data_IF_464597644944
#
_entry.id   IF_464597644944
#
_cell.length_a   1.000
_cell.length_b   1.000
_cell.length_c   1.000
_cell.angle_alpha   90.00
_cell.angle_beta   90.00
_cell.angle_gamma   90.00
#
_symmetry.space_group_name_H-M   'P 1'
#
loop_
_entity.id
_entity.type
_entity.pdbx_description
1 polymer ?
#
# COMPACT_ATOMS: atom_id res chain seq x y z
N UNK A 1 17.15 -20.62 2.83
CA UNK A 1 16.65 -20.99 1.62
C UNK A 1 16.05 -19.56 1.08
N UNK A 2 16.17 -19.19 0.15
CA UNK A 2 15.49 -18.14 -0.45
C UNK A 2 14.07 -18.58 -0.86
N UNK A 3 13.05 -18.18 -0.34
CA UNK A 3 12.01 -18.19 -0.82
C UNK A 3 11.29 -17.13 -1.27
N UNK A 4 10.05 -16.73 -2.42
CA UNK A 4 9.58 -15.66 -2.70
C UNK A 4 8.00 -16.11 -2.50
N UNK A 5 7.56 -14.95 -1.41
CA UNK A 5 6.30 -14.42 -0.61
C UNK A 5 5.24 -14.00 -1.13
N UNK A 6 4.29 -14.36 -2.00
CA UNK A 6 3.21 -13.43 -2.39
C UNK A 6 2.56 -13.15 -1.45
N UNK A 7 1.96 -11.75 -1.31
CA UNK A 7 1.24 -11.00 -0.47
C UNK A 7 0.70 -9.93 -1.02
N UNK A 8 -0.63 -9.96 -0.57
CA UNK A 8 -1.35 -8.50 -0.84
C UNK A 8 -1.96 -7.76 0.45
N UNK A 9 -2.10 -6.61 -0.03
CA UNK A 9 -2.34 -5.73 0.93
C UNK A 9 -3.26 -4.65 0.73
N UNK A 10 -4.10 -4.07 1.80
CA UNK A 10 -5.65 -3.52 2.03
C UNK A 10 -5.55 -2.20 2.59
N UNK A 11 -5.51 -1.35 2.28
CA UNK A 11 -4.94 0.15 3.08
C UNK A 11 -6.20 1.38 2.07
N UNK A 12 -5.99 2.10 3.17
CA UNK A 12 -7.09 3.75 2.75
C UNK A 12 -6.00 4.76 3.57
N UNK A 13 -6.07 6.16 2.68
CA UNK A 13 -5.50 7.15 3.47
C UNK A 13 -6.14 8.30 2.77
N UNK A 14 -6.30 9.63 3.64
CA UNK A 14 -6.37 10.19 3.60
C UNK A 14 -5.34 11.56 3.32
N UNK A 15 -5.42 11.94 2.24
CA UNK A 15 -5.25 13.29 1.74
C UNK A 15 -5.29 14.62 1.18
N UNK A 16 -4.65 15.97 1.19
CA UNK A 16 -5.06 17.10 0.34
C UNK A 16 -4.58 17.18 -0.91
N UNK A 17 -5.11 17.11 -1.92
CA UNK A 17 -5.13 17.37 -3.21
C UNK A 17 -5.45 17.93 -3.90
N UNK A 18 -5.23 18.49 -5.10
CA UNK A 18 -5.68 19.34 -5.81
C UNK A 18 -6.69 19.24 -6.81
N UNK A 19 -7.49 18.08 -7.11
CA UNK A 19 -7.90 16.69 -7.60
C UNK A 19 -8.20 15.38 -7.32
N UNK A 20 -9.26 14.73 -8.00
CA UNK A 20 -8.96 13.20 -8.08
C UNK A 20 -7.74 12.87 -8.81
N UNK A 21 -7.53 13.44 -9.95
CA UNK A 21 -6.01 12.66 -10.56
C UNK A 21 -4.97 13.12 -9.86
N UNK A 22 -4.81 13.93 -9.47
CA UNK A 22 -3.97 14.50 -8.03
C UNK A 22 -3.79 13.74 -6.80
N UNK A 23 -4.93 13.26 -6.56
CA UNK A 23 -4.83 12.64 -5.36
C UNK A 23 -4.52 11.16 -5.93
N UNK A 24 -5.12 10.41 -6.61
CA UNK A 24 -4.47 9.41 -7.82
C UNK A 24 -2.74 9.21 -7.65
N UNK A 25 -2.37 10.39 -8.40
CA UNK A 25 -1.00 9.84 -8.79
C UNK A 25 0.00 10.24 -7.32
N UNK A 26 -0.30 11.18 -6.06
CA UNK A 26 0.04 11.06 -5.27
C UNK A 26 0.33 9.65 -3.97
N UNK A 27 -1.29 9.45 -4.38
CA UNK A 27 -1.08 8.04 -3.79
C UNK A 27 -0.22 6.72 -4.31
N UNK A 28 -0.52 6.51 -5.75
CA UNK A 28 0.24 5.32 -6.80
C UNK A 28 1.97 5.81 -6.43
N UNK A 29 2.49 6.56 -6.35
CA UNK A 29 3.97 7.16 -6.47
C UNK A 29 4.34 6.47 -4.83
N UNK A 30 3.81 7.20 -3.67
CA UNK A 30 4.08 6.93 -2.28
C UNK A 30 4.01 5.38 -2.69
N UNK A 31 3.00 4.45 -2.83
CA UNK A 31 3.32 3.27 -2.57
C UNK A 31 4.33 2.29 -3.45
N UNK A 32 4.39 2.80 -4.91
CA UNK A 32 5.36 2.64 -5.68
C UNK A 32 6.87 2.73 -4.76
N UNK A 33 7.23 3.73 -4.38
CA UNK A 33 8.50 4.15 -3.99
C UNK A 33 8.40 3.52 -2.64
N UNK A 34 7.55 3.33 -1.65
CA UNK A 34 7.39 1.85 -0.74
C UNK A 34 8.14 0.50 -1.13
N UNK A 35 7.57 0.20 -2.13
CA UNK A 35 7.19 -1.03 -2.71
C UNK A 35 7.28 -1.15 -3.94
N UNK A 36 8.36 -1.10 -4.90
CA UNK A 36 8.67 -0.93 -6.54
C UNK A 36 8.27 -1.66 -7.14
N UNK A 37 7.82 -3.13 -7.30
CA UNK A 37 7.78 -4.43 -7.13
C UNK A 37 6.18 -4.24 -7.36
N UNK A 38 5.83 -3.86 -6.62
CA UNK A 38 3.69 -3.92 -5.97
C UNK A 38 3.52 -3.85 -7.79
N UNK A 39 2.11 -4.19 -7.68
CA UNK A 39 1.03 -3.93 -8.72
C UNK A 39 0.17 -2.71 -7.56
N UNK A 40 -0.03 -1.66 -7.67
CA UNK A 40 -0.71 -0.97 -7.33
C UNK A 40 -2.67 -1.09 -7.97
N UNK A 41 -3.69 -0.97 -7.10
CA UNK A 41 -4.97 -1.11 -7.45
C UNK A 41 -5.75 0.23 -7.05
N UNK A 42 -6.00 1.59 -7.11
CA UNK A 42 -6.75 2.36 -6.55
C UNK A 42 -8.40 1.56 -6.76
N UNK A 43 -9.27 1.41 -5.73
CA UNK A 43 -9.98 0.92 -5.36
C UNK A 43 -11.48 2.10 -4.93
N UNK A 44 -10.93 3.24 -4.58
CA UNK A 44 -11.93 4.22 -4.66
C UNK A 44 -11.25 5.56 -4.31
N UNK A 45 -11.57 6.42 -4.88
CA UNK A 45 -11.20 8.02 -4.26
C UNK A 45 -12.19 9.15 -3.96
N UNK A 46 -12.70 9.27 -3.06
CA UNK A 46 -13.69 10.06 -2.90
C UNK A 46 -13.69 11.49 -1.81
N UNK A 47 -13.97 12.59 -1.82
CA UNK A 47 -14.21 13.59 -1.62
C UNK A 47 -15.12 13.48 0.13
N UNK A 48 -13.84 13.57 1.07
CA UNK A 48 -14.40 13.34 2.21
C UNK A 48 -14.94 15.09 2.76
N UNK A 49 -14.73 16.17 1.82
CA UNK A 49 -15.47 17.37 2.19
C UNK A 49 -16.82 17.68 1.10
N UNK A 50 -17.89 18.33 1.65
CA UNK A 50 -18.97 18.66 0.54
C UNK A 50 -18.52 19.71 -0.12
N UNK A 51 -18.03 20.55 0.40
CA UNK A 51 -17.73 21.62 -0.19
C UNK A 51 -16.63 22.08 -1.03
N UNK A 52 -16.81 22.32 -2.57
CA UNK A 52 -15.84 22.66 -3.40
C UNK A 52 -14.59 23.81 -2.66
N UNK A 53 -13.13 22.82 -2.80
CA UNK A 53 -12.05 24.29 -2.47
C UNK A 53 -10.99 24.62 -3.44
N UNK A 54 -9.93 24.88 -3.36
CA UNK A 54 -9.14 24.78 -4.72
C UNK A 54 -8.23 23.18 -3.97
N UNK A 55 -7.72 23.48 -2.84
CA UNK A 55 -7.29 21.95 -2.31
C UNK A 55 -8.48 21.20 -1.65
N UNK A 56 -8.73 20.32 -2.05
CA UNK A 56 -9.77 19.64 -1.64
C UNK A 56 -9.38 18.10 -0.77
N UNK A 57 -10.01 17.19 0.27
CA UNK A 57 -9.47 16.21 0.51
C UNK A 57 -10.11 14.92 0.25
N UNK A 58 -9.19 14.08 -0.20
CA UNK A 58 -9.67 12.66 -0.58
C UNK A 58 -9.75 11.88 1.05
N UNK A 59 -10.35 10.91 0.59
CA UNK A 59 -9.92 9.44 1.31
C UNK A 59 -9.89 8.43 -0.18
N UNK A 60 -8.84 7.88 -0.06
CA UNK A 60 -8.50 6.83 -1.45
C UNK A 60 -8.09 5.22 -0.52
N UNK A 61 -8.75 4.46 -0.83
CA UNK A 61 -8.73 3.11 -0.67
C UNK A 61 -8.03 2.54 -2.27
N UNK A 62 -6.91 1.34 -1.53
CA UNK A 62 -5.96 0.61 -2.31
C UNK A 62 -5.81 -0.81 -2.35
N UNK A 63 -5.48 -1.31 -2.98
CA UNK A 63 -5.00 -2.81 -2.63
C UNK A 63 -3.88 -3.03 -3.70
N UNK A 64 -2.82 -3.39 -3.10
CA UNK A 64 -1.13 -3.71 -3.15
C UNK A 64 -1.11 -5.76 -3.49
N UNK A 65 -0.73 -5.97 -4.27
CA UNK A 65 -0.07 -7.28 -4.83
C UNK A 65 1.26 -7.56 -5.28
N UNK A 66 1.99 -7.95 -4.89
CA UNK A 66 3.77 -8.57 -5.06
C UNK A 66 4.05 -9.98 -4.86
N UNK A 67 5.27 -9.99 -4.82
CA UNK A 67 6.11 -11.24 -4.13
C UNK A 67 7.60 -10.29 -3.40
N UNK A 68 7.46 -11.06 -1.68
CA UNK A 68 8.58 -10.33 -1.12
C UNK A 68 9.54 -11.77 -1.11
N UNK A 69 11.55 -11.48 -1.49
CA UNK A 69 12.13 -12.43 -1.16
C UNK A 69 12.55 -12.52 -0.12
N UNK A 70 12.41 -13.14 0.50
CA UNK A 70 12.73 -13.32 2.12
C UNK A 70 13.78 -14.92 2.44
N UNK A 71 15.05 -14.87 3.42
CA UNK A 71 15.26 -16.36 3.82
C UNK A 71 14.73 -16.82 4.72
N UNK A 72 14.17 -17.95 4.90
CA UNK A 72 13.77 -18.73 5.65
C UNK A 72 13.64 -20.15 5.26
N UNK A 73 13.85 -21.24 6.42
CA UNK A 73 13.74 -22.38 5.81
C UNK A 73 12.40 -22.94 6.38
N UNK A 74 11.41 -22.49 6.59
CA UNK A 74 9.79 -22.76 6.82
C UNK A 74 9.12 -21.84 5.73
N UNK A 75 7.89 -22.62 6.05
CA UNK A 75 6.74 -21.13 4.90
C UNK A 75 6.00 -20.32 5.90
N UNK A 76 5.70 -20.88 7.11
CA UNK A 76 5.60 -19.94 8.53
C UNK A 76 6.32 -19.05 8.49
N UNK A 77 7.58 -19.43 8.66
CA UNK A 77 8.91 -17.97 8.83
C UNK A 77 9.23 -17.40 7.74
N UNK A 78 8.79 -17.46 6.34
CA UNK A 78 8.70 -16.77 5.36
C UNK A 78 7.71 -16.11 5.20
N UNK A 79 6.73 -16.16 5.93
CA UNK A 79 5.62 -15.31 5.51
C UNK A 79 5.89 -14.33 6.26
N UNK A 80 6.00 -14.56 8.15
CA UNK A 80 6.10 -13.39 9.09
C UNK A 80 7.02 -12.17 8.38
N UNK A 81 8.58 -13.09 7.63
CA UNK A 81 9.93 -12.46 7.55
C UNK A 81 9.18 -11.13 6.25
N UNK A 82 7.82 -11.72 5.63
CA UNK A 82 7.81 -10.68 4.41
C UNK A 82 6.60 -10.17 5.03
N UNK A 83 5.83 -10.22 5.70
CA UNK A 83 5.17 -9.53 6.49
C UNK A 83 5.96 -7.97 7.51
N UNK A 84 7.33 -8.94 8.01
CA UNK A 84 7.82 -7.71 8.70
C UNK A 84 8.51 -7.17 7.95
N UNK A 85 9.25 -7.19 6.32
CA UNK A 85 9.66 -6.44 5.97
C UNK A 85 8.60 -5.35 5.18
N UNK A 86 7.37 -5.86 4.76
CA UNK A 86 6.81 -5.08 4.10
C UNK A 86 6.23 -3.66 5.27
N UNK A 87 6.04 -4.28 6.63
CA UNK A 87 5.92 -2.92 7.79
C UNK A 87 6.62 -1.79 7.79
N UNK A 88 8.03 -2.73 7.07
CA UNK A 88 9.62 -1.47 7.78
C UNK A 88 9.15 -0.46 6.81
N UNK A 89 8.92 -1.65 5.30
CA UNK A 89 9.10 -0.37 4.04
C UNK A 89 8.14 0.68 4.31
N UNK A 90 7.13 0.78 4.65
CA UNK A 90 5.78 1.36 5.06
C UNK A 90 6.13 2.55 6.47
N UNK A 91 6.60 1.78 7.21
CA UNK A 91 6.68 2.38 8.26
C UNK A 91 7.51 3.64 8.38
N UNK A 92 6.71 5.23 8.76
CA UNK A 92 6.79 6.20 9.09
C UNK A 92 6.33 7.13 8.02
N UNK A 93 5.40 6.39 7.08
CA UNK A 93 4.73 6.98 6.24
C UNK A 93 3.21 6.91 6.63
N UNK A 94 2.33 7.88 5.60
CA UNK A 94 1.33 7.84 6.18
C UNK A 94 0.19 6.53 5.70
N UNK A 95 1.10 5.33 4.91
CA UNK A 95 0.92 4.37 4.40
C UNK A 95 0.86 3.03 5.32
N UNK A 96 1.41 3.73 6.65
CA UNK A 96 1.59 2.20 7.71
C UNK A 96 0.57 1.40 8.39
N UNK A 97 -0.39 1.82 8.09
CA UNK A 97 -1.88 0.70 8.62
C UNK A 97 -2.41 0.02 7.48
N UNK A 98 -1.43 -0.71 6.53
CA UNK A 98 -1.99 -1.31 5.59
C UNK A 98 -2.37 -2.97 5.96
N UNK A 99 -3.26 -3.58 5.47
CA UNK A 99 -3.46 -4.54 6.31
C UNK A 99 -2.81 -5.99 5.31
N UNK A 100 -2.20 -6.46 5.82
CA UNK A 100 -1.48 -7.59 4.64
C UNK A 100 -2.26 -8.99 5.14
N UNK A 101 -1.59 -9.67 4.10
CA UNK A 101 -2.25 -10.92 3.78
C UNK A 101 -1.55 -11.93 2.99
N UNK A 102 -0.93 -13.29 2.81
CA UNK A 102 -0.29 -14.25 1.73
C UNK A 102 -1.26 -14.36 0.89
N UNK A 103 -0.99 -14.40 -0.12
CA UNK A 103 -1.76 -15.34 -1.32
C UNK A 103 -1.46 -16.69 -1.54
N UNK A 104 -2.31 -17.48 -1.80
CA UNK A 104 -2.43 -19.23 -1.88
C UNK A 104 -2.25 -19.74 -0.44
#
# INVERSE_FOLDING_TARGET
MRREVAVRGMGRVELAAYGVADAEHQVERELRECWPGARVELLEVARTLPEPRIVEEFAVRYRLRGTVAVEAEREEDARRAAFRALRERFAGTRHARIAWEAEG
#
